data_IF_831581903397
#
_entry.id   IF_831581903397
#
_cell.length_a   1.000
_cell.length_b   1.000
_cell.length_c   1.000
_cell.angle_alpha   90.00
_cell.angle_beta   90.00
_cell.angle_gamma   90.00
#
_symmetry.space_group_name_H-M   'P 1'
#
loop_
_entity.id
_entity.type
_entity.pdbx_description
1 polymer ?
#
# COMPACT_ATOMS: atom_id res chain seq x y z
N UNK A 1 -1.33 6.75 -10.42
CA UNK A 1 -1.62 6.72 -8.83
C UNK A 1 -0.62 5.33 -8.98
N UNK A 2 0.12 4.65 -8.25
CA UNK A 2 0.69 3.16 -7.80
C UNK A 2 0.25 2.54 -6.59
N UNK A 3 -0.07 1.29 -7.34
CA UNK A 3 -0.32 0.14 -5.99
C UNK A 3 0.49 -1.09 -6.19
N UNK A 4 1.01 -0.97 -5.13
CA UNK A 4 2.02 -2.51 -5.00
C UNK A 4 1.74 -2.87 -4.13
N UNK A 5 2.39 -4.62 -4.19
CA UNK A 5 1.77 -5.39 -2.88
C UNK A 5 3.14 -5.94 -1.77
N UNK A 6 4.21 -5.78 -2.73
CA UNK A 6 5.49 -5.64 -1.76
C UNK A 6 6.46 -4.56 -1.68
N UNK A 7 6.99 -4.53 -1.07
CA UNK A 7 7.44 -2.81 -0.61
C UNK A 7 9.10 -3.16 -1.37
N UNK A 8 9.73 -4.53 -2.01
CA UNK A 8 10.78 -4.80 -2.92
C UNK A 8 10.85 -6.17 -3.00
N UNK A 9 11.67 -6.47 -4.16
CA UNK A 9 11.60 -7.64 -4.56
C UNK A 9 13.50 -7.82 -4.25
N UNK A 10 13.69 -7.00 -3.32
CA UNK A 10 15.69 -7.12 -3.15
C UNK A 10 16.39 -6.97 -4.16
N UNK A 11 16.23 -8.01 -5.48
CA UNK A 11 17.23 -8.10 -6.42
C UNK A 11 16.70 -6.62 -7.51
N UNK A 12 17.01 -5.96 -8.19
CA UNK A 12 16.51 -5.30 -9.56
C UNK A 12 17.19 -6.07 -10.52
N UNK A 13 16.29 -5.82 -11.51
CA UNK A 13 15.78 -6.70 -12.68
C UNK A 13 16.08 -5.29 -13.76
N UNK A 14 16.29 -5.93 -15.26
CA UNK A 14 16.38 -4.51 -16.01
C UNK A 14 14.89 -4.02 -16.85
N UNK A 15 13.68 -5.05 -15.77
CA UNK A 15 12.50 -4.59 -16.06
C UNK A 15 11.84 -3.70 -14.68
N UNK A 16 11.39 -2.67 -14.93
CA UNK A 16 10.42 -2.46 -13.46
C UNK A 16 9.28 -2.84 -13.35
N UNK A 17 8.93 -3.38 -12.19
CA UNK A 17 7.69 -3.96 -12.04
C UNK A 17 6.68 -3.34 -10.84
N UNK A 18 5.36 -2.76 -11.25
CA UNK A 18 4.71 -1.87 -10.58
C UNK A 18 4.11 -2.94 -9.21
N UNK A 19 4.73 -3.74 -9.04
CA UNK A 19 4.08 -5.13 -7.59
C UNK A 19 5.25 -4.99 -6.40
N UNK A 20 6.11 -3.82 -6.61
CA UNK A 20 7.35 -3.85 -5.88
C UNK A 20 7.03 -2.13 -5.80
N UNK A 21 7.41 -1.55 -4.49
CA UNK A 21 7.12 -0.35 -4.08
C UNK A 21 8.22 0.28 -4.72
N UNK A 22 9.22 0.18 -4.63
CA UNK A 22 10.58 0.79 -5.01
C UNK A 22 10.54 1.06 -6.56
N UNK A 23 10.25 0.16 -7.43
CA UNK A 23 9.77 0.67 -8.65
C UNK A 23 8.62 0.65 -8.96
N UNK A 24 7.43 0.81 -8.52
CA UNK A 24 6.53 1.56 -8.39
C UNK A 24 6.92 2.92 -8.68
N UNK A 25 7.43 3.50 -7.90
CA UNK A 25 7.85 4.78 -7.70
C UNK A 25 8.39 5.26 -9.04
N UNK A 26 9.24 4.38 -9.30
CA UNK A 26 9.99 4.84 -10.32
C UNK A 26 9.52 4.85 -11.54
N UNK A 27 8.70 4.38 -12.13
CA UNK A 27 7.94 4.18 -12.72
C UNK A 27 6.72 5.26 -12.59
N UNK A 28 6.22 5.62 -11.37
CA UNK A 28 5.23 7.02 -11.27
C UNK A 28 5.72 8.27 -12.04
N UNK A 29 7.36 8.25 -11.17
CA UNK A 29 8.38 9.77 -11.57
C UNK A 29 8.54 9.62 -13.22
N UNK A 30 9.04 8.36 -13.68
CA UNK A 30 9.18 8.37 -15.82
C UNK A 30 7.99 8.74 -16.00
N UNK A 31 6.19 8.68 -15.60
CA UNK A 31 5.73 8.99 -16.17
C UNK A 31 5.17 10.26 -15.95
N UNK A 32 5.28 11.21 -14.80
CA UNK A 32 5.40 12.41 -14.73
C UNK A 32 6.68 13.38 -15.40
N UNK A 33 7.87 12.96 -15.69
CA UNK A 33 8.73 13.33 -16.15
C UNK A 33 8.35 13.32 -17.64
N UNK A 34 7.82 12.13 -18.27
CA UNK A 34 7.01 11.77 -19.62
C UNK A 34 5.96 13.57 -19.87
N UNK A 35 5.51 13.56 -19.12
CA UNK A 35 4.79 14.87 -19.17
C UNK A 35 4.83 15.76 -19.00
N UNK A 36 6.49 16.29 -18.83
CA UNK A 36 7.03 17.41 -18.48
C UNK A 36 6.75 18.27 -17.23
N UNK A 37 6.26 17.21 -16.29
CA UNK A 37 6.18 18.15 -14.80
C UNK A 37 7.30 17.37 -13.85
N UNK A 38 7.10 18.02 -12.74
CA UNK A 38 8.18 17.57 -11.55
C UNK A 38 6.88 16.88 -10.73
N UNK A 39 7.65 16.23 -9.63
CA UNK A 39 6.82 15.35 -8.57
C UNK A 39 6.03 16.30 -7.91
N UNK A 40 7.10 17.28 -7.07
CA UNK A 40 6.39 17.97 -6.42
C UNK A 40 5.65 19.28 -7.00
N UNK A 41 5.08 19.38 -8.19
CA UNK A 41 3.60 19.86 -8.80
C UNK A 41 2.45 19.39 -8.10
N UNK A 42 2.26 17.91 -7.65
CA UNK A 42 1.37 16.49 -7.57
C UNK A 42 0.78 17.04 -5.70
N UNK A 43 -0.18 16.77 -5.53
CA UNK A 43 -0.51 15.86 -4.18
C UNK A 43 -0.37 14.66 -3.37
N UNK A 44 0.80 14.43 -3.58
CA UNK A 44 0.69 13.30 -2.83
C UNK A 44 0.08 12.43 -1.15
N UNK A 45 -0.66 11.50 -1.38
CA UNK A 45 -1.02 10.93 -0.62
C UNK A 45 -0.66 9.50 -0.33
N UNK A 46 -0.90 8.94 0.99
CA UNK A 46 -0.59 7.73 0.91
C UNK A 46 -2.00 6.69 1.90
N UNK A 47 -2.09 5.72 0.65
CA UNK A 47 -3.25 4.60 2.11
C UNK A 47 -2.91 3.39 1.93
N UNK A 48 -3.57 2.56 2.85
CA UNK A 48 -3.68 1.17 2.69
C UNK A 48 -2.70 0.51 4.06
N UNK A 49 -2.08 -0.76 3.56
CA UNK A 49 -1.28 -1.29 4.78
C UNK A 49 -1.88 -1.92 5.96
N UNK A 50 -3.48 -2.26 5.66
CA UNK A 50 -4.00 -2.73 6.68
C UNK A 50 -3.59 -3.82 6.77
N UNK A 51 -3.53 -4.57 8.26
CA UNK A 51 -3.60 -5.28 8.47
C UNK A 51 -4.43 -6.76 8.34
N UNK A 52 -4.49 -7.89 7.73
CA UNK A 52 -5.85 -8.43 7.23
C UNK A 52 -5.72 -9.44 7.92
N UNK A 53 -4.46 -10.55 8.62
CA UNK A 53 -4.43 -11.42 9.42
C UNK A 53 -4.18 -11.04 10.95
N UNK A 54 -4.20 -10.31 11.74
CA UNK A 54 -4.02 -10.29 12.69
C UNK A 54 -3.53 -11.58 13.89
N UNK A 55 -4.28 -12.65 13.04
CA UNK A 55 -3.53 -13.85 14.32
C UNK A 55 -3.04 -14.61 12.92
N UNK A 56 -2.30 -14.41 12.14
CA UNK A 56 -1.44 -14.96 11.46
C UNK A 56 -0.09 -14.28 11.37
N UNK A 57 0.81 -14.87 12.27
CA UNK A 57 2.18 -14.14 12.48
C UNK A 57 3.15 -14.44 13.20
N UNK A 58 4.51 -14.37 13.32
CA UNK A 58 5.23 -14.67 13.82
C UNK A 58 4.98 -13.22 14.83
N UNK A 59 5.70 -13.55 16.34
CA UNK A 59 5.18 -12.38 17.08
C UNK A 59 6.41 -11.36 16.82
N UNK A 60 7.14 -11.49 16.25
CA UNK A 60 8.52 -10.47 15.79
C UNK A 60 8.70 -10.01 14.52
N UNK A 61 7.94 -10.47 13.57
CA UNK A 61 8.08 -10.12 12.75
C UNK A 61 6.69 -9.03 11.92
N UNK A 62 7.06 -7.88 11.14
CA UNK A 62 6.50 -6.76 10.71
C UNK A 62 5.27 -7.35 9.52
N UNK A 63 4.39 -7.18 9.92
CA UNK A 63 3.11 -7.87 8.64
C UNK A 63 3.88 -6.96 7.31
N UNK A 64 3.29 -7.79 6.02
CA UNK A 64 3.53 -7.39 5.10
C UNK A 64 3.29 -5.96 4.06
N UNK A 65 1.75 -5.40 5.33
CA UNK A 65 1.30 -4.22 4.94
C UNK A 65 1.82 -2.95 5.83
N UNK A 66 2.79 -3.45 7.04
CA UNK A 66 3.52 -2.31 7.69
C UNK A 66 5.10 -2.09 6.97
N UNK A 67 4.93 -3.26 6.18
CA UNK A 67 6.53 -2.92 5.65
C UNK A 67 6.13 -2.23 4.26
N UNK A 68 5.40 -2.27 3.58
CA UNK A 68 4.71 -1.48 2.80
C UNK A 68 4.72 -0.13 3.11
N UNK A 69 3.93 0.80 4.27
CA UNK A 69 3.65 2.29 4.72
C UNK A 69 5.37 2.38 5.04
N UNK A 70 6.57 1.61 5.62
CA UNK A 70 7.87 1.69 5.81
C UNK A 70 8.69 2.43 4.58
N UNK A 71 8.18 1.31 2.88
CA UNK A 71 8.99 1.82 2.20
C UNK A 71 7.83 3.11 1.43
N UNK A 72 6.80 3.07 1.62
CA UNK A 72 6.44 4.58 1.04
C UNK A 72 7.24 5.67 1.83
N UNK A 73 7.01 5.89 2.74
CA UNK A 73 8.18 6.85 3.79
C UNK A 73 9.27 6.65 3.53
N UNK A 74 10.33 5.72 2.89
CA UNK A 74 11.68 5.22 2.69
C UNK A 74 11.72 6.48 1.48
N UNK A 75 10.54 6.00 0.61
CA UNK A 75 10.63 6.48 -0.72
C UNK A 75 10.49 7.96 -0.94
N UNK A 76 9.25 8.41 -0.34
CA UNK A 76 8.80 9.94 0.21
C UNK A 76 10.02 10.83 0.41
N UNK A 77 11.07 10.28 1.59
CA UNK A 77 12.56 11.02 2.17
C UNK A 77 13.42 10.67 0.90
N UNK A 78 13.56 9.60 -0.03
CA UNK A 78 14.54 9.44 -0.87
C UNK A 78 14.51 10.13 -2.13
N UNK A 79 13.23 10.86 -2.30
CA UNK A 79 12.91 11.61 -3.73
C UNK A 79 12.48 12.98 -2.65
N UNK A 80 12.79 13.56 -1.88
CA UNK A 80 12.31 14.93 -1.10
C UNK A 80 11.03 14.96 -1.31
N UNK A 81 10.03 14.34 -1.35
CA UNK A 81 8.94 14.60 -1.62
C UNK A 81 8.16 14.44 0.08
N UNK A 82 7.18 15.03 0.34
CA UNK A 82 6.05 15.31 1.25
C UNK A 82 4.38 14.71 1.01
N UNK A 83 4.10 14.29 2.01
CA UNK A 83 2.88 13.56 1.90
C UNK A 83 1.65 14.76 2.31
N UNK A 84 0.75 14.75 1.71
CA UNK A 84 -0.22 16.00 1.70
C UNK A 84 -1.34 15.29 3.05
N UNK A 85 -1.37 13.97 3.16
CA UNK A 85 -2.22 13.46 3.68
C UNK A 85 -2.13 11.80 3.91
N UNK A 86 -2.52 10.92 4.72
CA UNK A 86 -2.69 9.62 4.97
C UNK A 86 -3.74 8.95 5.38
N UNK A 87 -4.04 8.00 5.32
CA UNK A 87 -4.48 6.82 5.92
C UNK A 87 -4.07 5.85 5.84
N UNK A 88 -3.06 4.96 6.80
CA UNK A 88 -2.38 3.71 6.59
C UNK A 88 -2.78 3.07 7.92
N UNK A 89 -2.18 1.81 7.85
CA UNK A 89 -2.05 0.80 9.27
C UNK A 89 -3.73 0.21 9.61
N UNK A 90 -3.81 -0.11 10.76
CA UNK A 90 -4.54 -0.73 11.17
C UNK A 90 -5.28 -1.67 10.72
N UNK A 91 -6.16 -2.92 10.93
CA UNK A 91 -6.67 -4.12 10.84
C UNK A 91 -8.20 -3.73 9.86
N UNK A 92 -8.20 -4.72 8.82
CA UNK A 92 -8.69 -5.16 7.76
C UNK A 92 -8.62 -4.10 6.29
N UNK A 93 -9.63 -3.61 5.85
CA UNK A 93 -9.00 -3.51 4.19
C UNK A 93 -9.39 -2.19 3.90
N UNK A 94 -9.20 -1.41 2.82
CA UNK A 94 -9.45 -0.35 2.37
C UNK A 94 -10.21 -0.09 1.42
N UNK A 95 -11.48 0.04 0.45
CA UNK A 95 -11.68 0.68 -0.88
C UNK A 95 -11.31 1.96 -0.99
N UNK A 96 -10.87 2.58 -2.47
CA UNK A 96 -10.46 3.87 -2.64
C UNK A 96 -10.57 3.98 -3.87
N UNK A 97 -11.53 5.08 -3.75
CA UNK A 97 -12.18 5.36 -5.35
C UNK A 97 -11.61 6.95 -5.11
N UNK A 98 -10.50 6.71 -6.76
CA UNK A 98 -9.87 8.35 -7.01
C UNK A 98 -10.29 8.40 -8.44
N UNK A 99 -10.81 9.94 -7.95
CA UNK A 99 -11.76 10.62 -9.47
C UNK A 99 -10.74 11.14 -10.19
N UNK A 100 -10.44 11.06 -11.89
CA UNK A 100 -9.47 11.36 -11.70
C UNK A 100 -9.25 13.14 -12.71
N UNK A 101 -10.41 13.46 -13.22
CA UNK A 101 -11.02 14.81 -13.06
C UNK A 101 -10.46 15.52 -12.20
N UNK A 102 -11.30 15.51 -11.28
CA UNK A 102 -11.60 16.32 -9.99
C UNK A 102 -10.35 16.15 -9.04
N UNK A 103 -9.94 14.77 -9.43
CA UNK A 103 -8.86 15.06 -7.89
C UNK A 103 -9.58 14.38 -6.56
N UNK A 104 -10.60 14.14 -6.61
CA UNK A 104 -11.46 13.83 -5.19
C UNK A 104 -10.80 12.45 -4.92
N UNK A 105 -11.07 12.26 -3.92
CA UNK A 105 -10.76 10.67 -2.94
C UNK A 105 -11.98 10.29 -1.92
N UNK A 106 -12.59 9.31 -2.15
CA UNK A 106 -13.72 8.69 -1.68
C UNK A 106 -12.54 7.50 -0.64
N UNK A 107 -12.71 7.10 0.41
CA UNK A 107 -12.43 5.92 0.96
C UNK A 107 -12.83 5.55 2.00
N UNK A 108 -13.32 3.93 2.26
CA UNK A 108 -14.40 3.02 3.02
C UNK A 108 -13.12 2.41 3.59
N UNK A 109 -13.13 2.06 4.70
CA UNK A 109 -12.34 1.26 5.68
C UNK A 109 -13.44 0.32 6.18
N UNK A 110 -13.15 -1.08 5.79
CA UNK A 110 -13.80 -2.35 6.12
C UNK A 110 -12.88 -2.78 7.37
N UNK A 111 -13.72 -2.39 8.68
CA UNK A 111 -12.74 -3.63 9.77
C UNK A 111 -12.82 -5.52 9.34
N UNK A 112 -11.90 -6.03 9.63
CA UNK A 112 -12.36 -7.99 9.84
C UNK A 112 -13.30 -8.07 10.52
N UNK A 113 -14.60 -8.93 9.72
CA UNK A 113 -15.44 -9.36 10.38
C UNK A 113 -15.40 -10.25 11.18
N UNK A 114 -15.16 -10.21 12.81
CA UNK A 114 -14.75 -11.20 13.60
C UNK A 114 -15.74 -12.78 13.35
N UNK A 115 -14.44 -13.64 13.04
CA UNK A 115 -15.05 -14.99 12.85
C UNK A 115 -15.65 -15.36 14.07
N UNK A 116 -17.19 -15.30 13.58
CA UNK A 116 -18.02 -15.99 15.17
C UNK A 116 -18.04 -17.47 14.99
N UNK A 117 -17.32 -17.90 15.87
CA UNK A 117 -16.65 -19.14 16.26
C UNK A 117 -17.76 -20.19 16.21
N UNK A 118 -18.16 -20.97 14.95
CA UNK A 118 -18.37 -22.42 14.83
C UNK A 118 -17.99 -23.29 14.57
N UNK A 119 -17.41 -24.07 15.46
CA UNK A 119 -16.16 -25.52 14.56
C UNK A 119 -17.21 -26.19 14.04
N UNK A 120 -17.21 -26.21 12.93
CA UNK A 120 -18.22 -27.69 12.05
C UNK A 120 -16.88 -28.52 11.95
N UNK A 121 -16.22 -28.89 12.93
CA UNK A 121 -15.43 -29.87 12.95
C UNK A 121 -15.97 -30.99 13.30
N UNK A 122 -16.76 -32.18 13.04
CA UNK A 122 -17.77 -33.25 13.12
C UNK A 122 -16.23 -34.24 13.54
N UNK A 123 -16.47 -35.40 14.70
CA UNK A 123 -16.03 -36.03 15.37
C UNK A 123 -16.29 -37.30 14.58
N UNK A 124 -15.39 -38.16 13.70
CA UNK A 124 -15.40 -39.49 13.54
C UNK A 124 -15.70 -40.52 14.56
N UNK A 125 -16.46 -41.06 14.27
CA UNK A 125 -17.19 -42.59 15.67
C UNK A 125 -16.24 -43.46 15.40
#
# INVERSE_FOLDING_TARGET
MCHYMLPTRGQPTARLDGRYGDEAMLLLLEAISAHGTRANEYHLRIFGGGNMFPNVGNRGKRHIGQQNIDMAYKLLAKHGLMSHGEHVGGTGHRHLIFDIWSGQLALKQSPLVADSGRPTGVQPA
#
